data_IF_244097787205
#
_entry.id   IF_244097787205
#
_cell.length_a   1.000
_cell.length_b   1.000
_cell.length_c   1.000
_cell.angle_alpha   90.00
_cell.angle_beta   90.00
_cell.angle_gamma   90.00
#
_symmetry.space_group_name_H-M   'P 1'
#
loop_
_entity.id
_entity.type
_entity.pdbx_description
1 polymer ?
#
# COMPACT_ATOMS: atom_id res chain seq x y z
N UNK A 1 1.26 -18.90 -95.44
CA UNK A 1 2.47 -19.32 -94.84
C UNK A 1 1.99 -18.68 -93.19
N UNK A 2 2.40 -19.33 -92.24
CA UNK A 2 1.84 -19.01 -90.87
C UNK A 2 1.93 -17.77 -90.69
N UNK A 3 0.85 -17.08 -89.88
CA UNK A 3 1.22 -15.65 -89.68
C UNK A 3 2.52 -15.36 -88.19
N UNK A 4 2.39 -14.47 -88.10
CA UNK A 4 3.57 -14.37 -86.99
C UNK A 4 2.91 -14.93 -85.58
N UNK A 5 1.43 -14.37 -85.02
CA UNK A 5 1.02 -14.59 -83.79
C UNK A 5 0.87 -16.84 -83.68
N UNK A 6 0.46 -16.97 -85.19
CA UNK A 6 0.52 -18.62 -84.92
C UNK A 6 2.17 -19.29 -84.61
N UNK A 7 3.06 -18.82 -85.40
CA UNK A 7 4.43 -19.38 -84.93
C UNK A 7 4.87 -18.85 -83.23
N UNK A 8 4.71 -17.59 -83.16
CA UNK A 8 4.84 -17.19 -81.50
C UNK A 8 4.00 -18.67 -80.35
N UNK A 9 2.53 -18.70 -81.31
CA UNK A 9 1.83 -19.38 -80.30
C UNK A 9 2.37 -20.85 -80.40
N UNK A 10 3.20 -21.50 -81.74
CA UNK A 10 3.57 -22.69 -81.81
C UNK A 10 4.66 -22.70 -80.87
N UNK A 11 5.77 -21.91 -80.47
CA UNK A 11 6.87 -21.92 -79.53
C UNK A 11 6.68 -21.86 -78.23
N UNK A 12 5.38 -20.76 -78.11
CA UNK A 12 5.25 -20.75 -76.57
C UNK A 12 4.21 -22.35 -75.91
N UNK A 13 3.64 -22.92 -77.16
CA UNK A 13 2.41 -24.43 -76.82
C UNK A 13 3.10 -26.04 -76.83
N UNK A 14 4.57 -25.35 -77.39
CA UNK A 14 5.33 -26.71 -78.25
C UNK A 14 6.39 -26.74 -76.91
N UNK A 15 7.22 -25.87 -77.26
CA UNK A 15 8.63 -25.54 -76.78
C UNK A 15 8.76 -24.45 -75.05
N UNK A 16 7.51 -24.08 -75.10
CA UNK A 16 7.08 -22.89 -73.39
C UNK A 16 8.32 -22.00 -73.86
N UNK A 17 8.50 -21.39 -74.98
CA UNK A 17 9.51 -20.23 -75.32
C UNK A 17 8.80 -18.87 -74.92
N UNK A 18 8.70 -18.02 -74.91
CA UNK A 18 7.93 -16.63 -74.86
C UNK A 18 6.92 -16.69 -73.64
N UNK A 19 7.09 -17.96 -72.96
CA UNK A 19 5.92 -17.41 -71.71
C UNK A 19 7.38 -16.48 -70.21
N UNK A 20 8.68 -16.13 -70.67
CA UNK A 20 9.14 -15.17 -70.15
C UNK A 20 10.32 -14.21 -70.96
N UNK A 21 9.70 -13.86 -71.81
CA UNK A 21 10.22 -13.23 -72.69
C UNK A 21 9.89 -11.57 -72.82
N UNK A 22 10.77 -11.17 -72.53
CA UNK A 22 10.11 -9.20 -72.19
C UNK A 22 10.11 -8.52 -73.29
N UNK A 23 11.00 -9.09 -74.34
CA UNK A 23 10.63 -8.51 -75.59
C UNK A 23 9.64 -9.04 -76.78
N UNK A 24 8.80 -8.81 -77.31
CA UNK A 24 8.14 -9.75 -78.67
C UNK A 24 8.92 -9.93 -79.94
N UNK A 25 9.17 -11.46 -80.20
CA UNK A 25 10.01 -11.70 -80.85
C UNK A 25 9.28 -11.35 -82.22
N UNK A 26 10.20 -10.83 -83.37
CA UNK A 26 9.81 -10.93 -85.03
C UNK A 26 9.12 -12.04 -85.75
N UNK A 27 8.97 -11.82 -87.07
CA UNK A 27 8.42 -13.20 -87.66
C UNK A 27 9.76 -14.17 -87.91
N UNK A 28 10.49 -13.42 -88.55
CA UNK A 28 11.85 -14.04 -89.28
C UNK A 28 12.78 -14.67 -87.87
N UNK A 29 12.74 -14.01 -86.31
CA UNK A 29 13.21 -14.69 -85.72
C UNK A 29 12.63 -15.62 -84.91
N UNK A 30 11.15 -15.79 -85.49
CA UNK A 30 10.66 -17.00 -84.90
C UNK A 30 10.96 -18.13 -86.18
N UNK A 31 10.86 -18.17 -87.41
CA UNK A 31 10.86 -18.72 -88.22
C UNK A 31 12.16 -19.28 -88.18
N UNK A 32 13.04 -18.34 -88.06
CA UNK A 32 15.12 -18.51 -87.63
C UNK A 32 15.03 -19.98 -86.31
N UNK A 33 14.40 -19.17 -85.92
CA UNK A 33 14.30 -20.00 -84.03
C UNK A 33 13.37 -22.26 -84.57
N UNK A 34 12.36 -21.79 -85.40
CA UNK A 34 11.81 -23.14 -85.98
C UNK A 34 12.92 -23.80 -86.20
N UNK A 35 13.69 -23.44 -87.01
CA UNK A 35 14.50 -24.05 -88.43
C UNK A 35 15.80 -24.67 -87.11
N UNK A 36 16.47 -23.96 -86.16
CA UNK A 36 17.02 -24.34 -85.34
C UNK A 36 16.77 -25.58 -84.35
N UNK A 37 15.59 -25.23 -83.99
CA UNK A 37 14.84 -26.12 -82.85
C UNK A 37 14.23 -27.73 -84.01
N UNK A 38 13.73 -27.25 -85.16
CA UNK A 38 13.58 -28.77 -85.74
C UNK A 38 15.18 -29.67 -86.45
N UNK A 39 15.76 -28.88 -86.40
CA UNK A 39 17.64 -29.14 -86.70
C UNK A 39 18.72 -29.76 -85.72
N UNK A 40 18.05 -28.76 -84.62
CA UNK A 40 19.38 -29.51 -83.38
C UNK A 40 18.34 -29.95 -82.45
N UNK A 41 18.27 -31.75 -82.28
CA UNK A 41 17.83 -31.99 -81.02
C UNK A 41 18.44 -31.50 -79.40
N UNK A 42 19.63 -31.13 -79.68
CA UNK A 42 20.29 -30.81 -78.56
C UNK A 42 19.78 -29.22 -77.82
N UNK A 43 19.36 -28.82 -78.71
CA UNK A 43 18.95 -27.07 -78.42
C UNK A 43 18.02 -27.37 -77.69
N UNK A 44 16.76 -28.15 -78.42
CA UNK A 44 15.34 -28.48 -77.37
C UNK A 44 15.69 -28.95 -75.60
N UNK A 45 16.74 -29.98 -76.01
CA UNK A 45 17.03 -30.55 -74.36
C UNK A 45 17.55 -29.46 -73.63
N UNK A 46 18.06 -28.58 -74.03
CA UNK A 46 18.76 -27.20 -73.19
C UNK A 46 17.81 -26.16 -72.76
N UNK A 47 16.26 -26.30 -73.96
CA UNK A 47 15.48 -25.12 -73.53
C UNK A 47 14.78 -25.95 -72.52
N UNK A 48 14.12 -27.12 -72.55
CA UNK A 48 13.55 -27.86 -71.68
C UNK A 48 14.44 -27.63 -70.00
N UNK A 49 15.79 -28.18 -70.21
CA UNK A 49 16.36 -27.88 -68.87
C UNK A 49 16.66 -26.22 -68.07
N UNK A 50 16.24 -25.48 -69.11
CA UNK A 50 16.36 -24.01 -68.86
C UNK A 50 14.48 -23.67 -68.22
N UNK A 51 14.18 -23.83 -69.14
CA UNK A 51 12.97 -23.68 -68.88
C UNK A 51 12.10 -24.53 -67.20
N UNK A 52 12.24 -25.65 -67.32
CA UNK A 52 12.36 -26.09 -65.74
C UNK A 52 13.22 -25.58 -64.65
N UNK A 53 14.81 -25.25 -64.71
CA UNK A 53 15.20 -24.28 -64.07
C UNK A 53 14.52 -22.77 -63.70
N UNK A 54 13.73 -22.63 -64.50
CA UNK A 54 13.30 -20.98 -64.51
C UNK A 54 11.77 -21.21 -63.49
N UNK A 55 11.12 -22.24 -64.16
CA UNK A 55 9.84 -22.70 -63.25
C UNK A 55 10.79 -22.74 -61.77
N UNK A 56 11.89 -24.26 -61.59
CA UNK A 56 12.12 -23.78 -60.29
C UNK A 56 12.25 -22.78 -59.32
N UNK A 57 13.37 -21.73 -60.23
CA UNK A 57 13.34 -20.58 -59.12
C UNK A 57 12.46 -19.73 -59.31
N UNK A 58 11.45 -19.95 -59.90
CA UNK A 58 10.16 -18.45 -60.00
C UNK A 58 9.37 -19.38 -58.35
N UNK A 59 9.67 -20.78 -57.85
CA UNK A 59 8.53 -21.21 -57.03
C UNK A 59 9.20 -20.96 -55.79
N UNK A 60 10.73 -21.32 -55.93
CA UNK A 60 11.91 -21.04 -54.82
C UNK A 60 11.33 -19.11 -54.79
N UNK A 61 11.48 -18.08 -55.72
CA UNK A 61 11.05 -17.15 -54.99
C UNK A 61 9.84 -16.42 -54.64
N UNK A 62 8.79 -17.28 -54.96
CA UNK A 62 7.21 -17.25 -54.36
C UNK A 62 7.60 -17.91 -52.85
N UNK A 63 8.07 -18.31 -53.00
CA UNK A 63 8.27 -19.38 -51.10
C UNK A 63 9.49 -18.49 -50.61
N UNK A 64 10.30 -17.63 -51.15
CA UNK A 64 11.62 -17.16 -49.97
C UNK A 64 10.46 -16.07 -49.46
N UNK A 65 9.78 -14.84 -50.72
CA UNK A 65 8.95 -13.52 -50.45
C UNK A 65 7.98 -14.08 -49.39
N UNK A 66 6.99 -15.07 -49.55
CA UNK A 66 6.49 -15.43 -48.44
C UNK A 66 6.95 -16.09 -47.32
N UNK A 67 8.01 -16.35 -46.87
CA UNK A 67 8.78 -16.56 -45.67
C UNK A 67 9.61 -15.13 -45.21
N UNK A 68 9.88 -14.33 -46.06
CA UNK A 68 10.16 -13.13 -45.84
C UNK A 68 9.04 -12.17 -45.09
N UNK A 69 7.77 -12.02 -45.99
CA UNK A 69 6.47 -11.70 -45.77
C UNK A 69 6.03 -12.28 -43.93
N UNK A 70 6.63 -13.25 -43.79
CA UNK A 70 5.92 -14.23 -42.44
C UNK A 70 7.25 -13.71 -41.51
N UNK A 71 8.48 -13.53 -41.65
CA UNK A 71 9.26 -13.11 -40.74
C UNK A 71 8.92 -11.53 -40.55
N UNK A 72 8.65 -10.38 -41.37
CA UNK A 72 8.54 -8.97 -41.24
C UNK A 72 7.28 -9.07 -39.67
N UNK A 73 6.20 -9.52 -40.64
CA UNK A 73 4.87 -9.66 -39.50
C UNK A 73 5.21 -10.33 -37.98
N UNK A 74 5.92 -11.46 -37.82
CA UNK A 74 6.64 -11.60 -36.88
C UNK A 74 7.38 -10.91 -36.05
N UNK A 75 8.25 -10.05 -37.30
CA UNK A 75 9.26 -8.99 -36.12
C UNK A 75 8.36 -7.83 -35.70
N UNK A 76 7.54 -7.49 -36.59
CA UNK A 76 6.79 -6.18 -35.59
C UNK A 76 5.42 -6.39 -34.49
N UNK A 77 5.44 -7.92 -34.37
CA UNK A 77 4.47 -8.10 -33.43
C UNK A 77 4.92 -8.08 -32.48
N UNK A 78 6.76 -8.65 -32.29
CA UNK A 78 7.32 -8.71 -31.17
C UNK A 78 8.14 -7.53 -30.80
N UNK A 79 8.13 -6.70 -31.45
CA UNK A 79 8.96 -5.09 -31.57
C UNK A 79 7.74 -4.61 -30.48
N UNK A 80 6.05 -4.68 -31.27
CA UNK A 80 5.14 -3.88 -30.25
C UNK A 80 4.81 -4.48 -29.18
N UNK A 81 5.14 -6.14 -28.80
CA UNK A 81 5.31 -6.46 -27.85
C UNK A 81 5.98 -6.10 -26.62
N UNK A 82 7.51 -5.62 -27.28
CA UNK A 82 8.72 -5.13 -26.62
C UNK A 82 8.20 -3.79 -26.07
N UNK A 83 7.76 -3.08 -26.71
CA UNK A 83 7.44 -1.83 -26.62
C UNK A 83 6.35 -1.47 -25.20
N UNK A 84 4.84 -2.28 -25.33
CA UNK A 84 3.75 -2.31 -24.98
C UNK A 84 4.95 -3.24 -23.45
N UNK A 85 5.96 -3.90 -23.40
CA UNK A 85 6.43 -4.37 -21.94
C UNK A 85 7.16 -3.02 -21.34
N UNK A 86 8.10 -2.56 -22.00
CA UNK A 86 8.86 -1.58 -21.55
C UNK A 86 8.39 -0.31 -21.21
N UNK A 87 6.63 -0.49 -21.73
CA UNK A 87 6.18 0.64 -20.89
C UNK A 87 5.27 0.44 -19.73
N UNK A 88 4.90 -1.16 -19.91
CA UNK A 88 4.76 -1.67 -18.62
C UNK A 88 5.65 -1.82 -16.89
N UNK A 89 6.68 -1.84 -17.51
CA UNK A 89 7.95 -2.07 -16.67
C UNK A 89 8.20 -0.54 -15.62
N UNK A 90 8.08 0.41 -16.91
CA UNK A 90 8.56 1.67 -16.42
C UNK A 90 7.12 2.30 -15.50
N UNK A 91 5.86 1.97 -15.82
CA UNK A 91 4.82 2.22 -14.95
C UNK A 91 5.03 1.35 -13.89
N UNK A 92 5.27 0.36 -13.91
CA UNK A 92 6.08 -0.66 -12.19
C UNK A 92 6.87 0.11 -11.37
N UNK A 93 8.37 0.55 -12.12
CA UNK A 93 9.35 1.20 -11.27
C UNK A 93 8.51 2.29 -10.29
N UNK A 94 7.82 3.14 -11.32
CA UNK A 94 7.17 3.97 -11.27
C UNK A 94 6.30 4.11 -9.45
N UNK A 95 5.47 3.33 -9.64
CA UNK A 95 4.55 2.65 -8.36
C UNK A 95 5.67 2.11 -7.75
N UNK A 96 6.57 1.31 -7.91
CA UNK A 96 7.53 0.84 -6.70
C UNK A 96 7.73 1.98 -6.00
N UNK A 97 8.97 3.04 -6.70
CA UNK A 97 9.29 3.97 -5.94
C UNK A 97 7.80 5.06 -4.85
N UNK A 98 6.98 5.28 -5.80
CA UNK A 98 6.01 6.05 -4.76
C UNK A 98 4.80 5.06 -3.23
N UNK A 99 5.46 3.57 -3.70
CA UNK A 99 4.94 3.02 -2.84
C UNK A 99 6.17 2.52 -1.31
N UNK A 100 7.53 2.73 -2.09
CA UNK A 100 8.75 2.69 -0.70
C UNK A 100 8.38 4.66 -0.38
N UNK A 101 7.94 5.50 -1.11
CA UNK A 101 7.75 6.51 -0.45
C UNK A 101 6.54 6.45 0.70
N UNK A 102 5.39 5.35 0.03
CA UNK A 102 4.67 5.71 1.55
C UNK A 102 5.25 4.88 2.93
N UNK A 103 5.87 4.05 2.36
CA UNK A 103 6.05 3.16 3.65
C UNK A 103 6.83 3.84 4.74
N UNK A 104 8.14 4.61 3.48
CA UNK A 104 9.08 5.39 4.84
C UNK A 104 7.91 6.74 5.32
N UNK A 105 7.11 7.40 4.68
CA UNK A 105 6.16 8.08 5.70
C UNK A 105 5.12 7.20 6.86
N UNK A 106 4.82 6.05 6.74
CA UNK A 106 4.47 5.08 7.87
C UNK A 106 5.36 4.46 8.73
N UNK A 107 6.61 3.56 8.11
CA UNK A 107 7.74 4.20 9.24
C UNK A 107 8.00 5.26 10.17
N UNK A 108 7.79 6.48 10.08
CA UNK A 108 7.90 8.21 10.44
C UNK A 108 6.96 8.33 11.78
N UNK A 109 5.52 8.14 11.22
CA UNK A 109 4.01 8.07 12.15
C UNK A 109 4.03 6.86 13.06
N UNK A 110 4.86 5.66 12.94
CA UNK A 110 4.57 4.67 13.79
C UNK A 110 5.60 5.31 15.06
N UNK A 111 7.14 5.63 14.64
CA UNK A 111 7.81 5.67 15.35
C UNK A 111 7.57 7.06 16.37
N UNK A 112 6.54 7.88 15.88
CA UNK A 112 5.65 9.43 16.22
C UNK A 112 4.92 8.71 17.31
N UNK A 113 3.87 7.81 17.00
CA UNK A 113 2.93 7.01 17.84
C UNK A 113 4.02 6.28 19.25
N UNK A 114 4.87 5.38 19.07
CA UNK A 114 5.54 4.64 19.99
C UNK A 114 6.01 5.71 21.17
N UNK A 115 6.79 6.53 20.35
CA UNK A 115 7.12 7.65 21.26
C UNK A 115 5.91 8.81 22.06
N UNK A 116 4.65 9.00 21.59
CA UNK A 116 3.63 9.03 22.01
C UNK A 116 3.28 8.16 23.42
N UNK A 117 3.22 7.05 22.60
CA UNK A 117 2.76 5.97 23.72
C UNK A 117 3.39 5.41 25.26
N UNK A 118 5.05 5.93 24.95
CA UNK A 118 5.91 6.23 26.20
C UNK A 118 5.37 6.67 27.04
N UNK A 119 5.28 8.52 26.57
CA UNK A 119 5.17 9.69 27.36
C UNK A 119 4.16 9.70 27.70
N UNK A 120 2.20 8.79 27.08
CA UNK A 120 1.68 8.93 27.62
C UNK A 120 1.48 7.34 29.27
N UNK A 121 2.39 6.18 28.86
CA UNK A 121 2.79 5.02 29.75
C UNK A 121 3.09 5.66 31.29
N UNK A 122 4.33 6.95 30.77
CA UNK A 122 4.63 7.30 31.99
C UNK A 122 4.58 8.25 32.87
N UNK A 123 3.54 9.09 31.92
CA UNK A 123 2.36 10.06 32.78
C UNK A 123 1.50 9.39 33.30
N UNK A 124 1.17 8.26 33.10
CA UNK A 124 0.15 7.16 33.85
C UNK A 124 0.52 6.70 35.38
N UNK A 125 1.71 6.51 35.08
CA UNK A 125 2.90 5.75 36.29
C UNK A 125 2.94 6.78 37.07
N UNK A 126 3.28 7.81 36.62
CA UNK A 126 3.46 9.14 37.38
C UNK A 126 1.89 9.24 38.74
N UNK A 127 0.59 9.75 37.83
CA UNK A 127 -0.07 9.58 38.33
C UNK A 127 -0.95 8.81 38.83
N UNK A 128 -0.69 7.62 38.83
CA UNK A 128 -0.60 6.17 39.83
C UNK A 128 -0.24 6.20 40.95
N UNK A 129 1.07 6.73 40.87
CA UNK A 129 1.96 6.84 42.07
C UNK A 129 1.16 8.47 42.62
N UNK A 130 0.97 8.97 42.54
CA UNK A 130 0.15 10.54 43.11
C UNK A 130 -1.11 10.15 43.82
N UNK A 131 -1.67 9.39 43.33
CA UNK A 131 -3.06 9.13 43.72
C UNK A 131 -2.97 8.13 44.53
N UNK A 132 -1.68 6.64 44.86
CA UNK A 132 -1.78 6.35 45.99
C UNK A 132 -1.06 7.00 46.98
N UNK A 133 -0.04 8.12 46.98
CA UNK A 133 0.17 8.81 47.95
C UNK A 133 -1.61 9.66 48.35
N UNK A 134 -1.60 10.40 47.58
CA UNK A 134 -3.50 11.10 47.89
C UNK A 134 -4.21 9.74 49.19
N UNK A 135 -4.37 8.62 48.60
CA UNK A 135 -5.06 8.06 49.33
C UNK A 135 -4.03 7.47 50.39
N UNK A 136 -3.06 7.37 50.86
CA UNK A 136 -2.48 7.20 51.79
C UNK A 136 -2.53 8.14 52.81
N UNK A 137 -2.63 9.20 52.51
CA UNK A 137 -2.15 10.83 52.97
C UNK A 137 -4.23 11.01 53.90
N UNK A 138 -5.11 10.79 53.07
CA UNK A 138 -6.68 10.49 53.21
C UNK A 138 -7.17 9.51 54.57
N UNK A 139 -6.03 8.49 54.13
CA UNK A 139 -6.64 7.25 55.33
C UNK A 139 -6.16 8.29 56.68
N UNK A 140 -5.05 8.32 56.64
CA UNK A 140 -3.96 9.27 57.78
C UNK A 140 -5.08 10.06 58.84
N UNK A 141 -5.26 11.11 57.60
CA UNK A 141 -6.17 12.13 58.15
C UNK A 141 -7.66 11.68 58.28
N UNK A 142 -8.11 10.56 58.08
CA UNK A 142 -9.08 9.63 58.73
C UNK A 142 -9.15 9.34 59.81
N UNK A 143 -7.78 8.77 60.12
CA UNK A 143 -7.91 7.86 61.58
C UNK A 143 -7.37 9.15 62.33
N UNK A 144 -6.93 10.30 62.51
CA UNK A 144 -6.03 11.31 63.02
C UNK A 144 -7.63 11.95 63.47
N UNK A 145 -8.67 12.24 61.93
CA UNK A 145 -9.98 12.67 62.88
C UNK A 145 -10.68 11.73 63.77
N UNK A 146 -10.87 10.17 63.67
CA UNK A 146 -11.91 9.36 64.04
C UNK A 146 -10.90 10.04 65.71
N UNK A 147 -9.40 9.67 66.01
CA UNK A 147 -9.14 9.60 67.45
C UNK A 147 -9.63 11.16 67.81
N UNK A 148 -9.66 12.72 67.29
CA UNK A 148 -9.93 13.78 67.48
C UNK A 148 -11.22 13.77 68.08
N UNK A 149 -12.47 12.88 67.31
CA UNK A 149 -13.69 12.69 67.86
C UNK A 149 -13.59 12.04 69.40
N UNK A 150 -13.33 10.78 69.13
CA UNK A 150 -12.86 10.16 70.83
C UNK A 150 -12.26 11.44 71.41
N UNK A 151 -11.05 11.97 71.14
CA UNK A 151 -10.89 12.68 72.53
C UNK A 151 -11.70 13.84 72.95
N UNK A 152 -12.53 14.22 71.59
CA UNK A 152 -13.45 15.91 72.30
C UNK A 152 -15.17 15.05 73.18
N UNK A 153 -15.16 13.85 72.76
CA UNK A 153 -16.05 13.12 73.28
C UNK A 153 -16.07 12.81 74.68
N UNK A 154 -14.68 12.22 74.92
CA UNK A 154 -14.14 12.08 76.74
C UNK A 154 -14.06 13.58 76.98
N UNK A 155 -13.37 14.89 76.55
CA UNK A 155 -13.22 16.07 76.92
C UNK A 155 -14.86 16.79 77.36
N UNK A 156 -15.98 15.98 76.54
CA UNK A 156 -17.18 16.90 76.89
C UNK A 156 -17.79 15.85 77.85
N UNK A 157 -17.58 14.51 78.27
CA UNK A 157 -18.16 13.53 79.12
C UNK A 157 -17.18 14.16 80.31
N UNK A 158 -15.84 14.58 80.67
CA UNK A 158 -15.05 15.35 81.78
C UNK A 158 -15.37 16.67 82.26
N UNK A 159 -16.01 17.64 81.51
CA UNK A 159 -16.54 18.54 81.54
C UNK A 159 -17.99 18.58 82.45
N UNK A 160 -18.40 18.03 81.70
CA UNK A 160 -20.14 17.47 82.45
C UNK A 160 -19.84 17.04 83.95
N UNK A 161 -18.82 15.50 83.55
CA UNK A 161 -18.67 15.30 85.39
C UNK A 161 -18.18 16.84 86.53
N UNK A 162 -17.64 17.46 85.51
CA UNK A 162 -17.32 18.72 86.30
C UNK A 162 -17.83 20.05 86.93
N UNK A 163 -18.95 20.06 86.08
CA UNK A 163 -20.44 20.51 86.11
C UNK A 163 -21.34 20.13 86.70
N UNK A 164 -21.32 18.62 87.34
CA UNK A 164 -22.05 17.94 87.92
C UNK A 164 -21.11 18.15 89.31
N UNK A 165 -20.22 18.06 89.28
CA UNK A 165 -19.55 18.03 90.98
C UNK A 165 -19.96 19.61 91.81
N UNK A 166 -19.11 20.30 90.79
CA UNK A 166 -19.50 22.44 90.98
C UNK A 166 -20.86 21.98 91.83
N UNK A 167 -22.23 21.73 90.73
CA UNK A 167 -23.71 21.67 91.22
C UNK A 167 -23.66 21.36 92.38
N UNK A 168 -23.20 19.86 92.35
CA UNK A 168 -23.28 19.57 93.71
C UNK A 168 -22.65 20.47 95.17
N UNK A 169 -21.27 20.35 94.97
CA UNK A 169 -21.12 20.92 95.92
C UNK A 169 -21.19 22.46 96.50
N UNK A 170 -21.44 23.45 95.51
CA UNK A 170 -22.46 24.51 95.35
C UNK A 170 -23.85 24.32 96.22
N UNK A 171 -24.35 23.52 95.99
CA UNK A 171 -25.98 23.06 97.06
C UNK A 171 -25.11 22.33 98.20
N UNK A 172 -24.25 21.69 98.73
CA UNK A 172 -23.88 21.77 99.87
C UNK A 172 -23.29 23.32 100.72
N UNK A 173 -22.65 24.13 99.84
CA UNK A 173 -22.37 25.22 100.38
C UNK A 173 -23.37 26.43 100.89
N UNK A 174 -24.56 26.04 100.37
CA UNK A 174 -25.80 26.63 99.96
C UNK A 174 -26.36 26.63 101.19
N UNK A 175 -26.55 25.09 101.94
CA UNK A 175 -26.60 24.99 103.44
C UNK A 175 -26.25 25.68 104.61
N UNK A 176 -25.00 26.34 104.25
CA UNK A 176 -24.77 27.12 105.73
C UNK A 176 -25.45 28.24 105.66
N UNK A 177 -25.62 28.23 107.72
CA UNK A 177 -26.29 29.58 107.60
C UNK A 177 -25.73 30.97 107.65
N UNK A 178 -24.66 31.01 107.02
CA UNK A 178 -24.08 32.83 106.73
C UNK A 178 -24.67 32.90 105.32
N UNK A 179 -25.40 34.27 105.40
CA UNK A 179 -26.00 34.93 104.57
C UNK A 179 -25.13 35.23 103.34
N UNK A 180 -23.78 35.84 103.97
CA UNK A 180 -23.40 37.02 102.93
C UNK A 180 -22.29 35.83 102.05
N UNK A 181 -21.86 34.70 102.61
CA UNK A 181 -20.91 33.79 101.79
C UNK A 181 -22.43 32.87 100.71
N UNK A 182 -23.13 32.76 101.27
CA UNK A 182 -24.49 32.00 100.50
C UNK A 182 -25.17 33.09 99.13
N UNK A 183 -25.08 34.34 99.19
CA UNK A 183 -24.47 35.48 98.04
C UNK A 183 -24.06 35.51 97.44
N UNK A 184 -22.60 35.68 97.75
CA UNK A 184 -21.42 35.54 97.19
C UNK A 184 -20.87 34.36 96.26
N UNK A 185 -21.48 32.84 96.89
CA UNK A 185 -21.87 31.66 95.60
C UNK A 185 -22.68 31.68 95.10
N UNK A 186 -23.66 32.45 94.95
CA UNK A 186 -24.90 32.56 93.64
C UNK A 186 -24.45 33.43 92.79
N UNK A 187 -23.59 34.75 93.10
CA UNK A 187 -23.11 35.10 92.30
C UNK A 187 -21.75 34.25 91.26
N UNK A 188 -21.34 33.66 91.85
CA UNK A 188 -20.05 33.09 91.31
C UNK A 188 -20.33 31.71 90.50
N UNK A 189 -21.53 30.88 90.66
CA UNK A 189 -21.99 30.14 90.02
C UNK A 189 -22.61 30.56 88.85
N UNK A 190 -23.52 31.80 89.23
CA UNK A 190 -23.98 32.52 87.84
C UNK A 190 -22.62 32.94 86.63
N UNK A 191 -21.73 33.08 86.93
CA UNK A 191 -20.47 33.91 86.11
C UNK A 191 -20.02 32.09 85.40
N UNK A 192 -20.05 31.04 86.12
CA UNK A 192 -19.24 29.76 85.86
C UNK A 192 -20.04 29.07 84.42
N UNK A 193 -21.38 29.43 84.35
CA UNK A 193 -22.29 28.14 84.05
C UNK A 193 -22.77 29.01 82.98
N UNK A 194 -23.06 30.35 82.00
CA UNK A 194 -23.66 31.05 81.34
C UNK A 194 -22.13 30.77 80.16
#
# INVERSE_FOLDING_TARGET
MASKDELQSYLKEKYSINKNISQSLTRDECERLLAILDGEPSAIKLIESFTAKNSSLGSKNAYYSRMRNQAETRFQTLKNEYDELETAIKTLEESKTILEGKRDELDVERQQLESQIQTLSSSNHSLSSKVQLLTTQTNELVEVNEQLQKDNKNLKNIVDQIRLRLAKDTKLLLQYEDSEIRKALIRLFRWTLG
#
